data_IF_515739252084
#
_entry.id   IF_515739252084
#
_cell.length_a   1.000
_cell.length_b   1.000
_cell.length_c   1.000
_cell.angle_alpha   90.00
_cell.angle_beta   90.00
_cell.angle_gamma   90.00
#
_symmetry.space_group_name_H-M   'P 1'
#
loop_
_entity.id
_entity.type
_entity.pdbx_description
1 polymer ?
#
# COMPACT_ATOMS: atom_id res chain seq x y z
N UNK A 1 2.00 -8.03 -6.27
CA UNK A 1 2.18 -6.41 -7.01
C UNK A 1 0.73 -6.10 -6.98
N UNK A 2 0.59 -4.73 -6.15
CA UNK A 2 -0.77 -4.86 -5.59
C UNK A 2 -0.86 -3.70 -6.62
N UNK A 3 -2.04 -2.96 -6.79
CA UNK A 3 -2.58 -1.93 -7.81
C UNK A 3 -2.56 -0.52 -6.74
N UNK A 4 -2.57 0.28 -6.63
CA UNK A 4 -2.76 1.35 -5.62
C UNK A 4 -3.92 2.78 -6.28
N UNK A 5 -4.39 3.39 -6.13
CA UNK A 5 -5.20 4.65 -6.56
C UNK A 5 -4.30 5.21 -5.94
N UNK A 6 -3.29 6.43 -6.74
CA UNK A 6 -3.01 7.69 -5.88
C UNK A 6 -3.88 8.83 -5.91
N UNK A 7 -4.01 9.61 -4.94
CA UNK A 7 -5.00 10.61 -4.85
C UNK A 7 -4.25 12.49 -5.20
N UNK A 8 -2.71 12.46 -4.36
CA UNK A 8 -2.50 13.28 -4.69
C UNK A 8 -0.70 12.95 -5.32
N UNK A 9 -0.20 13.54 -5.86
CA UNK A 9 1.21 13.91 -6.12
C UNK A 9 2.87 13.45 -5.03
N UNK A 10 3.06 12.18 -5.16
CA UNK A 10 4.47 12.13 -4.55
C UNK A 10 5.45 11.89 -5.01
N UNK A 11 6.59 11.97 -4.19
CA UNK A 11 7.72 11.19 -4.65
C UNK A 11 8.37 10.08 -3.70
N UNK A 12 8.64 8.97 -4.07
CA UNK A 12 9.48 8.14 -2.85
C UNK A 12 10.35 7.30 -3.82
N UNK A 13 11.21 7.31 -2.63
CA UNK A 13 12.64 6.50 -3.37
C UNK A 13 12.58 5.15 -3.10
N UNK A 14 12.59 4.63 -4.27
CA UNK A 14 13.11 3.24 -4.39
C UNK A 14 14.41 3.02 -4.52
N UNK A 15 14.69 1.73 -4.43
CA UNK A 15 16.04 0.77 -5.06
C UNK A 15 17.26 1.26 -3.43
N UNK A 16 16.82 1.21 -2.40
CA UNK A 16 17.50 1.94 -1.35
C UNK A 16 17.57 3.45 -1.07
N UNK A 17 17.22 4.45 -1.83
CA UNK A 17 17.34 5.62 -2.20
C UNK A 17 18.51 5.98 -3.37
N UNK A 18 18.39 4.79 -4.25
CA UNK A 18 19.38 5.38 -5.62
C UNK A 18 18.34 6.15 -6.24
N UNK A 19 17.34 5.19 -6.62
CA UNK A 19 15.98 6.10 -7.00
C UNK A 19 15.32 6.74 -6.88
N UNK A 20 14.45 8.24 -7.33
CA UNK A 20 13.72 8.83 -6.88
C UNK A 20 12.33 8.59 -7.91
N UNK A 21 11.37 7.85 -7.62
CA UNK A 21 10.12 8.10 -8.45
C UNK A 21 8.86 9.15 -8.12
N UNK A 22 8.51 10.02 -8.84
CA UNK A 22 7.38 10.82 -8.70
C UNK A 22 6.20 9.91 -9.01
N UNK A 23 5.24 9.83 -8.54
CA UNK A 23 3.69 9.31 -9.34
C UNK A 23 2.39 10.43 -8.88
N UNK A 24 1.92 10.82 -9.91
CA UNK A 24 1.16 11.65 -10.32
C UNK A 24 -0.38 11.29 -10.04
N UNK A 25 -1.33 11.67 -9.79
CA UNK A 25 -2.75 11.25 -9.40
C UNK A 25 -3.19 10.34 -10.33
N UNK A 26 -3.40 9.06 -10.04
CA UNK A 26 -4.17 8.16 -11.13
C UNK A 26 -3.85 6.66 -10.97
N UNK A 27 -3.90 5.36 -11.43
CA UNK A 27 -3.59 4.17 -10.88
C UNK A 27 -2.44 3.71 -11.36
N UNK A 28 -1.61 2.86 -10.51
CA UNK A 28 0.12 2.34 -10.48
C UNK A 28 0.19 1.21 -9.87
N UNK A 29 0.08 0.11 -10.65
CA UNK A 29 0.97 -0.94 -10.39
C UNK A 29 2.06 -1.12 -9.47
N UNK A 30 2.43 -1.52 -8.66
CA UNK A 30 3.39 -1.25 -7.96
C UNK A 30 3.78 -2.02 -6.90
N UNK A 31 5.12 -2.31 -6.47
CA UNK A 31 5.97 -3.34 -5.25
C UNK A 31 5.14 -3.19 -3.86
N UNK A 32 5.11 -3.99 -3.33
CA UNK A 32 4.25 -4.37 -1.54
C UNK A 32 4.79 -2.98 -0.89
N UNK A 33 6.21 -2.89 -0.88
CA UNK A 33 6.65 -1.78 -0.19
C UNK A 33 6.46 -0.22 -0.67
N UNK A 34 6.15 -0.11 -1.87
CA UNK A 34 5.81 1.23 -2.39
C UNK A 34 3.96 1.20 -1.68
N UNK A 35 3.46 0.42 -1.85
CA UNK A 35 2.14 0.26 -1.93
C UNK A 35 1.89 0.22 -0.38
N UNK A 36 2.49 -0.44 0.83
CA UNK A 36 2.34 -0.44 2.09
C UNK A 36 2.93 1.39 2.61
N UNK A 37 3.91 1.49 1.88
CA UNK A 37 4.50 2.90 2.39
C UNK A 37 3.40 4.29 1.97
N UNK A 38 2.97 4.23 0.60
CA UNK A 38 2.04 4.93 0.04
C UNK A 38 0.95 5.07 0.66
N UNK A 39 0.07 4.27 1.39
CA UNK A 39 -1.13 3.97 2.21
C UNK A 39 -1.01 4.32 3.47
N UNK A 40 0.39 3.38 3.93
CA UNK A 40 0.35 3.84 5.42
C UNK A 40 1.26 4.55 5.89
N UNK A 41 2.15 5.30 5.74
CA UNK A 41 3.02 6.27 6.48
C UNK A 41 2.47 7.71 5.47
N UNK A 42 2.51 7.57 3.88
CA UNK A 42 2.32 8.50 3.28
C UNK A 42 0.79 9.30 3.74
N UNK A 43 -0.47 8.07 3.47
CA UNK A 43 -1.87 8.49 3.19
C UNK A 43 -2.22 8.78 1.73
N UNK A 44 -1.61 9.14 0.86
CA UNK A 44 -1.62 9.93 -0.10
C UNK A 44 -2.09 8.64 -1.70
N UNK A 45 -2.37 7.54 -1.13
CA UNK A 45 -2.61 6.00 -1.91
C UNK A 45 -3.70 5.36 -1.49
N UNK A 46 -4.69 4.87 -1.98
CA UNK A 46 -5.31 3.38 -1.52
C UNK A 46 -5.46 1.96 -2.00
N UNK A 47 -5.47 0.91 -1.40
CA UNK A 47 -5.52 0.08 -2.22
C UNK A 47 -6.74 0.42 -3.08
N UNK A 48 -6.39 -0.70 -4.65
CA UNK A 48 -7.66 -0.44 -5.43
C UNK A 48 -8.41 -1.99 -5.27
N UNK A 49 -9.39 -2.16 -4.45
CA UNK A 49 -10.01 -2.86 -4.33
C UNK A 49 -10.61 -3.80 -5.52
N UNK A 50 -10.25 -4.60 -6.55
CA UNK A 50 -10.77 -4.90 -8.13
C UNK A 50 -9.63 -6.31 -8.39
N UNK A 51 -9.30 -6.66 -7.75
CA UNK A 51 -8.19 -7.84 -8.62
C UNK A 51 -7.72 -9.11 -7.63
N UNK A 52 -8.95 -10.10 -7.42
CA UNK A 52 -7.88 -11.16 -6.61
C UNK A 52 -7.93 -11.18 -5.55
N UNK A 53 -8.58 -11.41 -4.55
CA UNK A 53 -8.93 -12.53 -3.52
C UNK A 53 -8.22 -12.14 -1.97
N UNK A 54 -8.95 -11.49 -1.16
CA UNK A 54 -8.59 -12.18 0.67
C UNK A 54 -6.71 -11.18 0.53
N UNK A 55 -6.72 -10.05 0.68
CA UNK A 55 -5.71 -9.27 1.76
C UNK A 55 -6.35 -9.00 3.07
N UNK A 56 -6.70 -10.12 3.37
CA UNK A 56 -6.55 -9.31 5.15
C UNK A 56 -5.87 -8.92 5.65
N UNK A 57 -5.43 -7.40 5.41
CA UNK A 57 -5.01 -5.95 5.84
C UNK A 57 -4.82 -6.83 7.16
N UNK A 58 -4.64 -7.67 8.34
CA UNK A 58 -4.55 -8.40 9.46
C UNK A 58 -3.43 -6.89 10.18
N UNK A 59 -4.25 -5.86 10.47
CA UNK A 59 -3.21 -4.68 11.65
C UNK A 59 -3.73 -5.28 13.22
N UNK A 60 -3.21 -6.20 13.30
CA UNK A 60 -2.91 -6.42 14.76
C UNK A 60 -3.16 -7.57 15.65
N UNK A 61 -2.24 -8.52 15.57
CA UNK A 61 -1.82 -8.82 16.97
C UNK A 61 -3.28 -9.53 17.73
N UNK A 62 -3.39 -10.97 17.85
CA UNK A 62 -3.21 -11.21 19.10
C UNK A 62 -4.57 -12.73 19.65
N UNK A 63 -4.43 -14.21 19.57
CA UNK A 63 -5.57 -14.90 19.75
C UNK A 63 -6.07 -14.31 21.34
N UNK A 64 -7.13 -14.23 21.85
CA UNK A 64 -7.71 -16.07 21.93
C UNK A 64 -9.16 -15.95 22.00
N UNK A 65 -9.43 -16.56 21.09
CA UNK A 65 -11.37 -17.11 21.89
C UNK A 65 -11.19 -17.99 22.86
N UNK A 66 -11.68 -17.77 24.07
CA UNK A 66 -12.27 -18.67 25.06
C UNK A 66 -13.60 -18.56 25.07
N UNK A 67 -14.54 -19.59 24.60
CA UNK A 67 -16.10 -19.79 24.69
C UNK A 67 -15.95 -20.39 26.17
N UNK A 68 -17.04 -19.73 27.25
CA UNK A 68 -17.49 -20.68 28.25
C UNK A 68 -18.79 -19.97 28.40
#
# INVERSE_FOLDING_TARGET
MPVITVKEKFKIAIDNGNQVVEFVPGEFMVDDRVAHVSIHQLKVAVLKKGGSKNANFDTGTGEAAAQN
#
